data_IF_133093498801
#
_entry.id   IF_133093498801
#
_cell.length_a   1.000
_cell.length_b   1.000
_cell.length_c   1.000
_cell.angle_alpha   90.00
_cell.angle_beta   90.00
_cell.angle_gamma   90.00
#
_symmetry.space_group_name_H-M   'P 1'
#
loop_
_entity.id
_entity.type
_entity.pdbx_description
1 polymer ?
#
# COMPACT_ATOMS: atom_id res chain seq x y z
N UNK A 1 1.76 5.45 23.06
CA UNK A 1 1.18 5.25 22.16
C UNK A 1 0.73 5.94 21.09
N UNK A 2 1.30 7.02 20.05
CA UNK A 2 0.96 8.01 19.58
C UNK A 2 0.05 7.23 18.63
N UNK A 3 -0.90 6.80 18.27
CA UNK A 3 -1.45 6.23 16.80
C UNK A 3 -1.77 7.28 15.93
N UNK A 4 -1.29 6.50 14.80
CA UNK A 4 -1.66 7.42 13.33
C UNK A 4 -1.94 6.42 12.01
N UNK A 5 -2.80 6.94 11.52
CA UNK A 5 -3.21 6.45 10.10
C UNK A 5 -2.65 6.86 8.77
N UNK A 6 -2.42 5.95 7.94
CA UNK A 6 -2.24 6.45 6.95
C UNK A 6 -2.55 5.24 5.82
N UNK A 7 -3.12 5.70 4.29
CA UNK A 7 -3.81 4.54 3.35
C UNK A 7 -2.45 4.99 2.42
N UNK A 8 -2.70 3.53 1.80
CA UNK A 8 -1.41 3.44 0.45
C UNK A 8 -1.84 2.26 -0.64
N UNK A 9 -1.44 2.60 -2.00
CA UNK A 9 -2.53 1.71 -2.89
C UNK A 9 -0.75 1.35 -3.93
N UNK A 10 -0.54 -0.08 -3.49
CA UNK A 10 0.50 -0.34 -4.44
C UNK A 10 0.45 -1.46 -5.08
N UNK A 11 -0.59 -1.66 -5.92
CA UNK A 11 -1.10 -2.75 -6.61
C UNK A 11 -2.03 -3.66 -5.71
N UNK A 12 -2.29 -4.67 -6.11
CA UNK A 12 -3.35 -5.96 -5.31
C UNK A 12 -3.00 -5.61 -4.33
N UNK A 13 -3.81 -5.79 -3.07
CA UNK A 13 -4.09 -5.06 -1.60
C UNK A 13 -3.44 -5.94 -0.82
N UNK A 14 -3.73 -7.26 -0.97
CA UNK A 14 -2.81 -8.69 -0.62
C UNK A 14 -1.53 -8.69 -0.38
N UNK A 15 -0.85 -8.40 -1.32
CA UNK A 15 0.56 -8.22 -1.54
C UNK A 15 1.12 -6.97 -0.58
N UNK A 16 0.44 -5.99 -0.28
CA UNK A 16 0.39 -4.61 0.40
C UNK A 16 0.29 -5.10 2.03
N UNK A 17 -0.96 -5.63 1.73
CA UNK A 17 -1.39 -6.31 3.58
C UNK A 17 -0.46 -7.25 4.02
N UNK A 18 0.05 -8.16 3.17
CA UNK A 18 1.19 -9.61 3.58
C UNK A 18 2.44 -8.50 4.42
N UNK A 19 2.71 -7.63 3.59
CA UNK A 19 4.48 -6.88 3.57
C UNK A 19 3.81 -6.13 5.25
N UNK A 20 3.19 -5.78 5.33
CA UNK A 20 2.56 -4.43 6.48
C UNK A 20 2.19 -4.83 7.66
N UNK A 21 1.48 -6.30 7.95
CA UNK A 21 0.96 -7.12 9.33
C UNK A 21 2.33 -7.44 9.48
N UNK A 22 3.53 -7.73 8.78
CA UNK A 22 4.59 -8.32 9.26
C UNK A 22 6.21 -7.33 10.08
N UNK A 23 5.31 -6.14 10.05
CA UNK A 23 6.11 -4.15 10.07
C UNK A 23 5.56 -4.31 11.95
N UNK A 24 6.92 -4.00 12.58
CA UNK A 24 7.43 -4.20 14.02
C UNK A 24 6.41 -2.34 13.93
N UNK A 25 5.57 -1.75 14.68
CA UNK A 25 4.76 -0.55 14.88
C UNK A 25 3.73 -0.83 14.37
N UNK A 26 3.58 -1.58 13.66
CA UNK A 26 2.31 -1.27 12.71
C UNK A 26 1.07 -2.22 13.61
N UNK A 27 0.01 -1.42 13.86
CA UNK A 27 -0.85 -2.10 14.71
C UNK A 27 -2.28 -2.59 14.39
N UNK A 28 -2.24 -1.93 12.93
CA UNK A 28 -3.82 -2.45 12.09
C UNK A 28 -3.55 -2.54 10.82
N UNK A 29 -4.19 -3.18 9.95
CA UNK A 29 -3.84 -3.46 8.54
C UNK A 29 -5.33 -3.52 7.92
N UNK A 30 -5.83 -2.82 7.17
CA UNK A 30 -7.43 -2.96 6.74
C UNK A 30 -7.02 -3.00 5.10
N UNK A 31 -7.44 -3.77 4.27
CA UNK A 31 -7.57 -3.90 3.04
C UNK A 31 -8.67 -3.08 2.45
N UNK A 32 -8.72 -2.26 1.33
CA UNK A 32 -10.01 -1.55 1.39
C UNK A 32 -10.12 -0.97 -0.06
N UNK A 33 -11.01 0.22 -0.59
CA UNK A 33 -11.09 0.79 -1.68
C UNK A 33 -11.21 2.46 -1.51
N UNK A 34 -10.40 2.86 -2.28
CA UNK A 34 -10.68 4.98 -2.01
C UNK A 34 -10.16 5.83 -3.30
N UNK A 35 -11.01 6.73 -2.62
CA UNK A 35 -10.99 7.86 -4.00
C UNK A 35 -11.25 7.72 -4.75
N UNK A 36 -12.30 6.55 -5.76
CA UNK A 36 -13.24 6.48 -6.92
C UNK A 36 -14.50 7.73 -6.34
N UNK A 37 -15.36 7.04 -7.13
CA UNK A 37 -16.92 8.41 -7.12
C UNK A 37 -18.03 7.26 -6.62
N UNK A 38 -17.87 5.72 -7.04
CA UNK A 38 -19.13 4.73 -6.36
C UNK A 38 -18.82 4.48 -4.96
N UNK A 39 -20.07 4.99 -4.25
CA UNK A 39 -20.28 4.59 -3.14
C UNK A 39 -20.65 3.24 -2.78
N UNK A 40 -19.52 2.82 -1.56
CA UNK A 40 -20.04 1.57 -1.13
C UNK A 40 -19.61 0.43 -2.06
N UNK A 41 -18.33 0.21 -3.29
CA UNK A 41 -17.99 -0.20 -4.32
C UNK A 41 -17.60 -1.95 -3.76
N UNK A 42 -18.62 -2.92 -4.70
CA UNK A 42 -18.07 -4.07 -4.70
C UNK A 42 -16.56 -4.65 -5.01
N UNK A 43 -16.18 -5.68 -4.74
CA UNK A 43 -14.90 -6.05 -5.58
C UNK A 43 -15.10 -6.31 -7.01
N UNK A 44 -16.25 -6.55 -7.36
CA UNK A 44 -16.81 -7.00 -8.93
C UNK A 44 -16.98 -5.59 -9.30
N UNK A 45 -17.41 -4.81 -8.89
CA UNK A 45 -17.13 -3.30 -9.70
C UNK A 45 -15.75 -2.65 -9.30
N UNK A 46 -15.14 -2.95 -8.98
CA UNK A 46 -13.61 -2.38 -8.47
C UNK A 46 -12.95 -3.29 -9.84
N UNK A 47 -13.32 -4.67 -10.13
CA UNK A 47 -12.62 -5.36 -11.12
C UNK A 47 -13.16 -4.99 -12.07
N UNK A 48 -14.09 -4.45 -12.86
CA UNK A 48 -14.58 -4.10 -14.07
C UNK A 48 -14.21 -1.99 -14.40
N UNK A 49 -13.04 -1.31 -13.27
CA UNK A 49 -12.73 -0.53 -13.24
C UNK A 49 -12.96 0.70 -13.76
N UNK A 50 -14.38 1.00 -13.56
CA UNK A 50 -15.07 1.87 -14.43
C UNK A 50 -15.06 2.90 -12.89
N UNK A 51 -14.85 2.37 -11.37
CA UNK A 51 -15.54 2.80 -10.06
C UNK A 51 -14.17 3.98 -9.71
N UNK A 52 -13.46 4.69 -10.17
CA UNK A 52 -12.65 5.16 -10.01
C UNK A 52 -11.33 4.79 -9.11
N UNK A 53 -11.70 3.77 -7.91
CA UNK A 53 -11.32 3.58 -7.29
C UNK A 53 -9.82 2.98 -7.03
N UNK A 54 -9.16 2.97 -5.79
CA UNK A 54 -7.79 2.08 -5.37
C UNK A 54 -8.13 1.37 -4.83
N UNK A 55 -7.36 -0.09 -5.21
CA UNK A 55 -7.22 -1.02 -3.72
C UNK A 55 -5.99 -0.50 -3.26
N UNK A 56 -6.17 -0.73 -1.96
CA UNK A 56 -5.60 0.29 -0.43
C UNK A 56 -5.30 -0.84 0.37
N UNK A 57 -4.33 -0.79 1.34
CA UNK A 57 -4.40 -0.98 2.68
C UNK A 57 -4.65 0.23 3.69
N UNK A 58 -5.39 0.53 4.53
CA UNK A 58 -5.19 1.15 5.65
C UNK A 58 -4.26 1.00 6.61
N UNK A 59 -3.48 1.60 7.14
CA UNK A 59 -2.62 1.44 7.86
C UNK A 59 -2.80 1.74 9.50
N UNK A 60 -2.90 1.35 10.87
CA UNK A 60 -2.50 2.32 11.50
C UNK A 60 -1.18 1.64 12.56
N UNK A 61 -0.54 3.00 12.81
CA UNK A 61 0.59 3.01 13.71
C UNK A 61 1.19 3.46 14.65
N UNK A 62 1.80 2.95 15.90
CA UNK A 62 2.31 3.84 16.33
C UNK A 62 3.84 4.27 15.95
N UNK A 63 3.35 5.83 16.41
CA UNK A 63 4.32 6.45 15.86
C UNK A 63 5.77 6.67 16.89
N UNK A 64 5.42 6.21 18.11
CA UNK A 64 6.67 6.05 18.58
C UNK A 64 7.37 4.68 18.46
N UNK A 65 7.21 3.82 17.81
CA UNK A 65 7.75 2.52 17.46
C UNK A 65 7.88 2.54 15.89
N UNK A 66 7.40 3.32 14.90
CA UNK A 66 7.53 3.28 13.69
C UNK A 66 7.30 4.81 13.25
N UNK A 67 8.13 5.49 12.11
CA UNK A 67 8.05 6.73 12.03
C UNK A 67 6.86 6.98 10.41
N UNK A 68 6.38 7.86 10.01
CA UNK A 68 5.48 7.88 8.63
C UNK A 68 7.03 7.27 7.26
N UNK A 69 7.88 8.62 8.00
CA UNK A 69 9.01 7.74 6.60
C UNK A 69 9.65 6.53 6.66
N UNK A 70 9.86 5.79 7.53
CA UNK A 70 9.79 4.64 7.69
C UNK A 70 9.15 3.44 6.96
N UNK A 71 7.55 4.10 7.69
CA UNK A 71 5.98 3.02 6.95
C UNK A 71 6.34 3.63 5.09
N UNK A 72 6.74 4.76 5.22
CA UNK A 72 6.81 5.21 3.41
C UNK A 72 7.91 4.17 2.47
N UNK A 73 9.14 4.28 3.39
CA UNK A 73 10.49 3.17 2.84
C UNK A 73 10.23 2.22 2.22
N UNK A 74 9.47 1.28 3.43
CA UNK A 74 8.82 -0.10 3.41
C UNK A 74 7.90 -0.13 1.89
N UNK A 75 6.85 0.99 1.61
CA UNK A 75 6.39 1.15 0.87
C UNK A 75 6.42 1.25 -1.07
N UNK A 76 7.68 1.84 -0.80
CA UNK A 76 8.13 2.24 -1.91
C UNK A 76 9.53 1.20 -2.07
N UNK A 77 10.05 0.30 -1.37
CA UNK A 77 10.85 -0.39 -1.52
C UNK A 77 10.06 -1.92 -2.28
N UNK A 78 8.88 -2.17 -1.85
CA UNK A 78 8.29 -3.51 -1.71
C UNK A 78 7.02 -3.24 -2.98
N UNK A 79 6.77 -2.20 -3.78
CA UNK A 79 6.54 -2.28 -5.11
C UNK A 79 6.98 -1.55 -6.31
N UNK A 80 6.86 -1.49 -7.20
CA UNK A 80 7.14 -0.45 -8.37
C UNK A 80 6.08 0.53 -8.35
N UNK A 81 7.11 1.56 -8.25
CA UNK A 81 6.40 3.53 -8.28
C UNK A 81 6.81 3.87 -9.25
N UNK A 82 7.15 3.35 -10.29
CA UNK A 82 6.83 3.83 -11.70
C UNK A 82 6.35 3.79 -12.79
N UNK A 83 5.36 2.37 -12.48
CA UNK A 83 4.24 2.15 -13.49
C UNK A 83 2.74 2.77 -13.28
N UNK A 84 2.35 3.36 -14.18
CA UNK A 84 1.18 4.05 -13.87
C UNK A 84 0.12 3.42 -14.40
N UNK A 85 -1.09 3.32 -13.25
CA UNK A 85 -1.44 2.11 -13.10
C UNK A 85 -1.25 1.07 -13.19
N UNK A 86 -0.65 0.32 -12.60
CA UNK A 86 -0.25 -1.13 -12.77
C UNK A 86 0.77 -1.88 -11.79
N UNK A 87 0.72 -2.93 -11.51
CA UNK A 87 2.29 -3.67 -10.90
C UNK A 87 2.40 -4.81 -11.21
N UNK A 88 3.13 -4.95 -11.54
CA UNK A 88 3.67 -6.16 -12.85
C UNK A 88 2.49 -6.54 -13.78
N UNK A 89 2.02 -7.69 -13.56
CA UNK A 89 0.45 -8.18 -14.15
C UNK A 89 -0.67 -7.58 -14.27
N UNK A 90 -0.71 -6.70 -12.89
CA UNK A 90 -1.93 -6.52 -12.40
C UNK A 90 -2.27 -4.88 -13.26
N UNK A 91 -2.32 -4.75 -13.88
CA UNK A 91 -3.25 -3.64 -14.85
C UNK A 91 -4.58 -2.85 -14.84
N UNK A 92 -4.59 -1.74 -14.63
CA UNK A 92 -5.84 -1.35 -14.30
C UNK A 92 -5.60 -0.12 -12.91
N UNK A 93 -6.56 1.06 -13.55
CA UNK A 93 -6.56 2.19 -12.32
C UNK A 93 -6.47 1.86 -10.91
N UNK A 94 -7.28 0.76 -10.83
CA UNK A 94 -7.20 0.15 -8.96
C UNK A 94 -6.00 -0.43 -8.58
N UNK A 95 -5.18 -0.41 -9.79
CA UNK A 95 -3.73 -1.05 -9.00
C UNK A 95 -2.76 0.06 -9.08
N UNK A 96 -3.34 1.19 -9.48
CA UNK A 96 -2.28 2.38 -9.27
C UNK A 96 -1.72 2.80 -8.18
N UNK A 97 -0.65 3.42 -7.94
CA UNK A 97 0.73 3.66 -7.05
C UNK A 97 0.10 5.30 -6.19
N UNK A 98 -0.45 4.85 -5.12
CA UNK A 98 -1.12 6.01 -4.24
C UNK A 98 -0.74 6.19 -2.82
N UNK A 99 -0.57 7.46 -2.26
CA UNK A 99 -0.32 7.32 -0.60
C UNK A 99 -1.88 8.57 -0.56
N UNK A 100 -2.39 8.15 0.31
CA UNK A 100 -3.48 9.15 0.74
C UNK A 100 -3.61 9.56 2.35
N UNK A 101 -3.79 10.50 2.43
CA UNK A 101 -3.93 11.38 3.85
C UNK A 101 -4.86 12.13 4.18
N UNK A 102 -4.81 11.98 5.62
CA UNK A 102 -6.12 12.62 6.42
C UNK A 102 -5.40 13.79 6.85
N UNK A 103 -4.36 13.75 7.16
CA UNK A 103 -3.20 14.64 7.63
C UNK A 103 -2.54 15.36 6.46
N UNK A 104 -2.50 17.06 6.78
CA UNK A 104 -1.46 17.47 5.55
C UNK A 104 -0.07 17.09 5.86
N UNK A 105 0.32 17.28 7.19
CA UNK A 105 1.51 16.95 7.49
C UNK A 105 2.58 15.42 6.51
N UNK A 106 1.40 14.74 6.54
CA UNK A 106 1.80 13.27 6.03
C UNK A 106 2.25 13.66 4.44
N UNK A 107 0.84 14.02 3.92
CA UNK A 107 0.92 14.88 2.72
C UNK A 107 2.52 15.17 2.22
N UNK A 108 2.68 16.81 3.36
CA UNK A 108 3.84 16.92 2.88
C UNK A 108 5.27 15.71 3.20
N UNK A 109 4.97 15.07 4.09
CA UNK A 109 6.52 14.26 4.57
C UNK A 109 6.49 13.25 2.88
N UNK A 110 5.10 12.74 2.41
CA UNK A 110 5.32 11.61 1.30
C UNK A 110 5.99 12.64 0.12
N UNK A 111 5.43 13.79 -0.20
CA UNK A 111 5.74 14.73 -1.13
C UNK A 111 7.58 15.03 -1.12
N UNK A 112 7.72 14.88 0.01
CA UNK A 112 9.09 15.59 0.24
C UNK A 112 10.01 14.43 -0.29
N UNK A 113 9.58 13.08 0.52
CA UNK A 113 10.37 11.88 -0.01
C UNK A 113 10.45 11.67 -1.26
N UNK A 114 9.28 11.55 -2.37
CA UNK A 114 9.25 11.55 -3.52
C UNK A 114 10.29 12.60 -4.21
N UNK A 115 10.27 13.44 -3.94
CA UNK A 115 11.18 14.69 -4.81
C UNK A 115 12.92 14.56 -4.07
N UNK A 116 13.15 13.95 -2.89
CA UNK A 116 14.47 13.31 -2.55
C UNK A 116 14.71 12.20 -3.70
N UNK A 117 14.07 10.96 -3.41
CA UNK A 117 14.21 9.72 -4.54
C UNK A 117 14.36 10.29 -5.97
N UNK A 118 13.97 11.05 -6.36
CA UNK A 118 13.75 11.77 -7.68
C UNK A 118 15.12 12.41 -8.08
N UNK A 119 15.13 13.01 -7.19
CA UNK A 119 16.48 14.25 -7.02
C UNK A 119 17.80 13.25 -7.38
N UNK A 120 17.91 11.84 -6.18
CA UNK A 120 18.83 11.23 -5.89
C UNK A 120 18.83 10.01 -6.90
N UNK A 121 17.90 10.27 -8.20
CA UNK A 121 17.44 8.75 -9.07
C UNK A 121 17.38 7.60 -8.90
N UNK A 122 16.79 7.22 -7.70
CA UNK A 122 16.84 5.91 -6.87
C UNK A 122 15.95 5.14 -7.76
N UNK A 123 15.06 5.59 -8.89
CA UNK A 123 14.43 4.51 -9.99
C UNK A 123 14.71 4.96 -11.51
N UNK A 124 14.64 3.75 -12.03
CA UNK A 124 14.75 3.98 -13.35
C UNK A 124 14.48 4.38 -14.38
N UNK A 125 13.12 5.36 -13.91
CA UNK A 125 12.06 6.03 -14.33
C UNK A 125 11.45 6.95 -13.16
N UNK A 126 10.76 7.82 -14.16
CA UNK A 126 10.14 8.79 -13.05
C UNK A 126 9.06 8.42 -12.22
N UNK A 127 9.08 8.56 -10.66
CA UNK A 127 7.64 8.22 -9.54
C UNK A 127 6.64 8.72 -10.47
N UNK A 128 5.55 7.42 -10.13
CA UNK A 128 4.09 8.19 -10.96
C UNK A 128 3.33 8.06 -9.40
N UNK A 129 3.84 7.90 -8.35
CA UNK A 129 2.37 8.02 -7.30
C UNK A 129 2.10 8.96 -7.18
N UNK A 130 0.79 8.95 -6.95
CA UNK A 130 -0.06 9.88 -6.38
C UNK A 130 -0.05 10.40 -5.20
N UNK A 131 0.05 11.37 -4.70
CA UNK A 131 -0.49 11.98 -3.13
C UNK A 131 -1.39 12.69 -3.15
N UNK A 132 -2.62 12.33 -2.27
CA UNK A 132 -3.50 13.08 -2.40
C UNK A 132 -4.79 13.05 -0.94
N UNK A 133 -5.62 14.14 -0.78
CA UNK A 133 -6.44 13.93 0.51
C UNK A 133 -7.26 12.54 0.31
N UNK A 134 -7.40 11.96 1.41
CA UNK A 134 -8.39 10.89 1.38
C UNK A 134 -9.65 11.72 1.50
N UNK A 135 -10.21 11.01 0.26
CA UNK A 135 -11.72 11.97 -0.10
C UNK A 135 -12.79 10.76 0.21
N UNK A 136 -12.46 9.19 0.03
CA UNK A 136 -13.69 8.26 0.94
C UNK A 136 -12.52 7.01 0.78
N UNK A 137 -13.32 6.03 1.93
CA UNK A 137 -12.76 5.05 1.77
C UNK A 137 -13.91 3.92 2.24
N UNK A 138 -14.24 2.37 1.28
CA UNK A 138 -14.87 1.89 1.85
C UNK A 138 -13.97 0.22 2.12
N UNK A 139 -13.94 -0.49 3.20
CA UNK A 139 -13.36 -1.54 3.55
C UNK A 139 -13.74 -2.79 2.76
N UNK A 140 -12.99 -3.83 2.41
CA UNK A 140 -12.49 -4.52 1.53
C UNK A 140 -14.11 -5.67 2.39
N UNK A 141 -14.40 -6.64 1.43
CA UNK A 141 -15.33 -7.81 2.32
C UNK A 141 -14.52 -8.44 2.87
N UNK A 142 -15.11 -9.03 4.08
CA UNK A 142 -14.00 -9.84 5.02
C UNK A 142 -13.18 -10.86 4.62
N UNK A 143 -13.52 -11.45 3.40
CA UNK A 143 -12.30 -12.61 2.10
C UNK A 143 -11.35 -12.04 1.77
N UNK A 144 -11.20 -10.59 1.87
CA UNK A 144 -10.29 -10.01 1.60
C UNK A 144 -8.89 -10.02 2.52
N UNK A 145 -10.06 -9.71 3.37
CA UNK A 145 -8.92 -9.52 5.16
C UNK A 145 -7.86 -10.31 5.05
N UNK A 146 -6.86 -10.16 5.65
CA UNK A 146 -5.53 -11.78 6.07
C UNK A 146 -5.44 -12.25 4.82
N UNK A 147 -5.58 -12.26 3.49
CA UNK A 147 -5.84 -13.63 2.60
C UNK A 147 -4.48 -14.35 2.25
N UNK A 148 -4.05 -13.35 2.00
CA UNK A 148 -2.21 -14.46 1.92
C UNK A 148 -2.14 -15.08 3.43
N UNK A 149 -2.44 -14.79 4.11
CA UNK A 149 -2.13 -15.66 5.85
C UNK A 149 -3.07 -17.08 5.60
N UNK A 150 -4.24 -16.20 5.40
CA UNK A 150 -5.17 -17.88 5.05
C UNK A 150 -4.89 -18.34 3.91
N UNK A 151 -4.19 -17.92 2.74
CA UNK A 151 -4.36 -18.78 1.50
C UNK A 151 -2.39 -18.79 0.91
N UNK A 152 -1.83 -18.80 1.70
CA UNK A 152 -0.49 -18.81 1.01
C UNK A 152 -0.07 -19.36 0.57
N UNK A 153 -0.67 -20.89 -0.15
CA UNK A 153 -0.18 -21.85 -1.33
C UNK A 153 -0.96 -21.45 -2.45
N UNK A 154 -2.19 -20.61 -2.42
CA UNK A 154 -2.77 -20.18 -3.74
C UNK A 154 -1.37 -19.23 -4.68
N UNK A 155 -1.97 -19.94 -5.62
CA UNK A 155 -1.27 -19.50 -6.88
C UNK A 155 -0.39 -18.11 -6.87
N UNK A 156 -1.14 -17.21 -7.09
CA UNK A 156 -0.59 -15.58 -6.83
C UNK A 156 -0.36 -15.66 -5.92
N UNK A 157 -0.76 -15.89 -4.50
CA UNK A 157 0.39 -15.79 -3.27
C UNK A 157 1.46 -16.43 -3.41
N UNK A 158 1.60 -17.33 -3.76
CA UNK A 158 3.38 -17.95 -3.74
C UNK A 158 3.50 -17.39 -4.63
N UNK A 159 3.35 -16.75 -6.02
CA UNK A 159 4.10 -16.59 -6.97
C UNK A 159 4.79 -15.19 -7.22
N UNK A 160 3.22 -14.18 -6.50
CA UNK A 160 2.97 -12.74 -6.74
C UNK A 160 3.21 -12.06 -4.86
N UNK A 161 2.93 -12.32 -3.95
CA UNK A 161 2.92 -12.13 -2.85
C UNK A 161 4.17 -12.89 -1.79
N UNK A 162 4.63 -13.74 -1.84
CA UNK A 162 5.38 -14.81 -1.78
C UNK A 162 7.06 -13.78 -1.45
N UNK A 163 7.24 -13.68 -3.44
CA UNK A 163 8.31 -12.68 -3.22
C UNK A 163 8.47 -11.29 -2.70
N UNK A 164 7.32 -10.83 -2.61
CA UNK A 164 7.40 -9.39 -1.61
C UNK A 164 7.52 -9.44 -0.65
N UNK A 165 6.69 -10.27 -0.12
CA UNK A 165 7.29 -10.57 1.90
C UNK A 165 8.32 -10.99 1.63
N UNK A 166 9.21 -11.85 0.97
CA UNK A 166 10.86 -12.38 1.43
C UNK A 166 11.95 -10.92 0.82
N UNK A 167 11.38 -10.38 -0.04
CA UNK A 167 11.96 -8.73 -0.22
C UNK A 167 11.86 -7.62 0.90
N UNK A 168 11.02 -7.77 1.81
CA UNK A 168 10.91 -6.89 2.50
C UNK A 168 11.53 -7.86 3.80
N UNK A 169 11.43 -8.87 4.29
CA UNK A 169 12.07 -9.70 5.53
C UNK A 169 13.76 -9.41 5.36
N UNK A 170 14.57 -9.58 3.71
CA UNK A 170 15.85 -9.20 3.95
C UNK A 170 16.55 -7.82 4.05
N UNK A 171 15.55 -7.43 3.07
CA UNK A 171 16.03 -5.84 3.18
C UNK A 171 16.14 -4.58 4.60
N UNK A 172 14.44 -5.08 5.42
CA UNK A 172 14.00 -4.10 6.66
C UNK A 172 13.62 -5.44 7.97
N UNK A 173 15.12 -5.94 7.86
CA UNK A 173 14.35 -7.61 8.98
C UNK A 173 14.62 -6.32 10.46
N UNK A 174 14.98 -5.49 10.90
CA UNK A 174 15.04 -4.92 11.71
C UNK A 174 13.68 -3.94 12.40
N UNK A 175 12.46 -3.99 11.28
CA UNK A 175 11.22 -3.76 11.33
C UNK A 175 10.08 -5.07 11.23
N UNK A 176 11.04 -6.31 11.43
CA UNK A 176 10.10 -7.49 11.39
C UNK A 176 9.31 -7.44 12.75
N UNK A 177 8.12 -7.94 13.18
CA UNK A 177 7.51 -8.19 14.27
C UNK A 177 8.53 -9.61 14.76
N UNK A 178 8.52 -9.39 15.93
CA UNK A 178 9.18 -10.71 17.00
C UNK A 178 7.92 -12.02 16.85
#
# INVERSE_FOLDING_TARGET
MTQQTITLGGGCFWCTEAVFDRVRGITNVESGYTNGHTIHPSYEQICQGDTGHAEVVRLTFDADEISLQEVLEIFFHTHDPTTLNRQGNDVGTQYRSGIYYESPEHGDIANDMIRQMSQDKLFGAPITTEVKPLTNYSAAEAYHQDYFANNPNAGYCAFVVGPKVEKFRKTFARYLKA
#
